data_IF_760638015653
#
_entry.id   IF_760638015653
#
_cell.length_a   1.000
_cell.length_b   1.000
_cell.length_c   1.000
_cell.angle_alpha   90.00
_cell.angle_beta   90.00
_cell.angle_gamma   90.00
#
_symmetry.space_group_name_H-M   'P 1'
#
loop_
_entity.id
_entity.type
_entity.pdbx_description
1 polymer ?
#
# COMPACT_ATOMS: atom_id res chain seq x y z
N UNK A 1 -53.21 -5.19 10.68
CA UNK A 1 -51.77 -6.67 10.11
C UNK A 1 -51.22 -5.48 8.93
N UNK A 2 -50.68 -4.16 8.53
CA UNK A 2 -50.59 -3.34 7.71
C UNK A 2 -49.18 -2.68 7.50
N UNK A 3 -48.64 -3.00 8.99
CA UNK A 3 -47.56 -1.90 9.17
C UNK A 3 -45.75 -2.06 8.85
N UNK A 4 -45.53 -3.63 8.98
CA UNK A 4 -44.89 -4.14 8.85
C UNK A 4 -43.67 -4.33 7.02
N UNK A 5 -44.76 -4.16 6.07
CA UNK A 5 -44.32 -4.59 4.60
C UNK A 5 -44.19 -3.53 4.01
N UNK A 6 -45.08 -1.97 4.55
CA UNK A 6 -44.44 -0.74 4.36
C UNK A 6 -43.17 -0.13 4.54
N UNK A 7 -42.84 -0.92 5.92
CA UNK A 7 -41.15 -0.04 7.00
C UNK A 7 -40.16 -0.74 5.79
N UNK A 8 -40.24 -2.03 4.84
CA UNK A 8 -39.10 -2.92 4.66
C UNK A 8 -39.16 -2.12 3.31
N UNK A 9 -40.37 -1.75 2.79
CA UNK A 9 -40.00 -1.34 0.91
C UNK A 9 -39.17 -0.19 1.47
N UNK A 10 -39.69 1.24 2.19
CA UNK A 10 -38.90 2.07 2.25
C UNK A 10 -37.74 2.11 2.72
N UNK A 11 -37.39 0.99 3.56
CA UNK A 11 -35.76 0.91 4.13
C UNK A 11 -34.62 0.15 2.68
N UNK A 12 -35.71 -0.62 1.69
CA UNK A 12 -34.83 -0.85 0.82
C UNK A 12 -34.39 0.38 -0.29
N UNK A 13 -35.30 1.31 -0.35
CA UNK A 13 -35.55 2.40 -1.52
C UNK A 13 -34.60 3.29 -0.77
N UNK A 14 -34.35 3.48 0.61
CA UNK A 14 -33.49 4.20 1.49
C UNK A 14 -32.37 3.69 0.97
N UNK A 15 -32.02 2.56 0.86
CA UNK A 15 -30.66 1.92 0.94
C UNK A 15 -30.53 1.86 -0.54
N UNK A 16 -30.98 1.81 -1.69
CA UNK A 16 -30.89 2.11 -2.95
C UNK A 16 -30.56 3.40 -3.48
N UNK A 17 -31.34 4.50 -2.52
CA UNK A 17 -31.24 6.04 -2.62
C UNK A 17 -29.18 6.28 -2.08
N UNK A 18 -28.91 5.39 -1.94
CA UNK A 18 -27.69 5.60 -1.20
C UNK A 18 -26.65 4.72 -1.65
N UNK A 19 -26.20 3.65 -2.70
CA UNK A 19 -25.75 3.07 -3.46
C UNK A 19 -24.69 4.55 -3.31
N UNK A 20 -23.51 4.79 -3.44
CA UNK A 20 -22.62 5.79 -4.21
C UNK A 20 -22.17 5.49 -5.68
N UNK A 21 -22.14 6.57 -6.31
CA UNK A 21 -22.24 6.26 -7.88
C UNK A 21 -20.99 6.03 -7.95
N UNK A 22 -20.83 4.82 -8.49
CA UNK A 22 -19.85 3.95 -9.27
C UNK A 22 -19.24 6.20 -10.20
N UNK A 23 -17.96 5.70 -9.68
CA UNK A 23 -17.37 6.48 -10.72
C UNK A 23 -16.04 6.13 -11.57
N UNK A 24 -16.24 6.89 -12.53
CA UNK A 24 -14.87 6.01 -13.87
C UNK A 24 -13.90 6.94 -13.28
N UNK A 25 -12.21 6.64 -13.12
CA UNK A 25 -11.42 7.36 -12.41
C UNK A 25 -10.45 7.21 -13.40
N UNK A 26 -9.52 8.06 -13.83
CA UNK A 26 -8.65 8.06 -15.01
C UNK A 26 -7.38 7.95 -13.80
N UNK A 27 -6.05 6.68 -14.60
CA UNK A 27 -5.39 6.30 -13.37
C UNK A 27 -3.97 6.20 -14.17
N UNK A 28 -2.69 5.88 -13.47
CA UNK A 28 -2.10 5.42 -14.49
C UNK A 28 -1.03 3.83 -13.09
N UNK A 29 -0.91 2.90 -13.63
CA UNK A 29 -0.58 2.19 -12.90
C UNK A 29 0.51 2.12 -11.69
N UNK A 30 0.30 2.35 -10.64
CA UNK A 30 2.08 2.57 -9.50
C UNK A 30 2.35 1.05 -9.16
N UNK A 31 1.83 0.43 -8.96
CA UNK A 31 1.81 -1.03 -8.60
C UNK A 31 0.44 -2.07 -8.38
N UNK A 32 0.97 -3.23 -9.23
CA UNK A 32 -0.48 -3.79 -9.36
C UNK A 32 -0.96 -4.65 -7.99
N UNK A 33 -0.44 -5.46 -7.32
CA UNK A 33 -1.20 -5.53 -5.86
C UNK A 33 -1.80 -4.40 -5.42
N UNK A 34 -1.39 -3.28 -5.16
CA UNK A 34 -2.05 -2.28 -4.99
C UNK A 34 -3.55 -1.73 -5.73
N UNK A 35 -3.38 -1.71 -6.83
CA UNK A 35 -4.38 -1.37 -7.89
C UNK A 35 -5.45 -2.84 -7.33
N UNK A 36 -5.06 -3.74 -7.22
CA UNK A 36 -6.17 -4.76 -6.94
C UNK A 36 -6.75 -4.32 -5.75
N UNK A 37 -5.96 -4.29 -4.70
CA UNK A 37 -6.68 -3.63 -3.33
C UNK A 37 -7.41 -2.12 -4.05
N UNK A 38 -7.25 -1.74 -4.76
CA UNK A 38 -8.22 -0.56 -4.65
C UNK A 38 -9.36 -0.28 -5.68
N UNK A 39 -9.52 -1.77 -6.44
CA UNK A 39 -10.26 -1.72 -7.22
C UNK A 39 -11.92 -2.49 -6.35
N UNK A 40 -10.91 -3.10 -5.33
CA UNK A 40 -12.30 -3.34 -4.22
C UNK A 40 -13.09 -1.82 -4.11
N UNK A 41 -12.60 -1.14 -4.00
CA UNK A 41 -13.73 0.41 -4.15
C UNK A 41 -14.92 0.29 -4.86
N UNK A 42 -15.08 -0.81 -5.77
CA UNK A 42 -16.10 -1.08 -6.81
C UNK A 42 -16.25 -0.09 -8.03
N UNK A 43 -15.28 1.53 -8.08
CA UNK A 43 -15.61 1.93 -8.93
C UNK A 43 -14.53 1.78 -10.12
N UNK A 44 -14.60 2.39 -11.20
CA UNK A 44 -13.81 1.72 -12.79
C UNK A 44 -12.54 2.39 -12.63
N UNK A 45 -11.39 1.56 -13.07
CA UNK A 45 -10.41 2.44 -13.05
C UNK A 45 -10.09 2.46 -14.88
N UNK A 46 -9.05 3.14 -15.39
CA UNK A 46 -8.90 3.38 -16.65
C UNK A 46 -7.61 4.01 -16.39
N UNK A 47 -6.55 3.02 -16.52
CA UNK A 47 -5.24 3.01 -16.82
C UNK A 47 -4.46 3.82 -18.36
N UNK A 48 -3.83 5.19 -18.33
CA UNK A 48 -3.01 4.74 -19.75
C UNK A 48 -2.04 4.18 -19.34
N UNK A 49 -2.04 3.53 -20.73
CA UNK A 49 -0.68 2.58 -20.77
C UNK A 49 0.77 3.56 -21.40
N UNK A 50 1.43 4.16 -20.65
CA UNK A 50 2.13 4.64 -21.22
C UNK A 50 3.68 3.69 -21.67
N UNK A 51 3.13 2.85 -22.32
CA UNK A 51 4.15 1.92 -22.23
C UNK A 51 4.26 0.46 -21.24
N UNK A 52 3.63 0.72 -20.19
CA UNK A 52 3.59 -0.11 -19.24
C UNK A 52 2.44 -1.18 -19.12
N UNK A 53 2.95 -2.39 -19.09
CA UNK A 53 2.41 -3.48 -18.95
C UNK A 53 1.87 -4.31 -17.91
N UNK A 54 0.43 -5.08 -17.39
CA UNK A 54 0.56 -5.34 -16.18
C UNK A 54 1.11 -6.81 -15.84
N UNK A 55 2.06 -6.57 -15.06
CA UNK A 55 2.60 -8.04 -14.36
C UNK A 55 1.52 -8.96 -13.58
N UNK A 56 1.42 -9.75 -14.52
CA UNK A 56 0.44 -11.18 -14.16
C UNK A 56 1.24 -11.47 -13.06
N UNK A 57 2.73 -11.79 -12.74
CA UNK A 57 2.98 -12.55 -11.82
C UNK A 57 2.56 -11.78 -10.23
N UNK A 58 1.81 -10.62 -10.25
CA UNK A 58 1.25 -10.00 -9.22
C UNK A 58 -0.34 -10.53 -8.88
N UNK A 59 -0.59 -11.13 -9.87
CA UNK A 59 -2.47 -11.69 -10.46
C UNK A 59 -3.10 -10.91 -11.22
N UNK A 60 -4.54 -11.54 -11.73
CA UNK A 60 -5.13 -10.86 -12.71
C UNK A 60 -5.56 -10.06 -12.60
N UNK A 61 -5.66 -9.19 -13.96
CA UNK A 61 -6.28 -7.80 -14.03
C UNK A 61 -7.75 -7.84 -13.78
N UNK A 62 -8.16 -6.93 -12.71
CA UNK A 62 -9.52 -6.95 -11.80
C UNK A 62 -10.65 -6.36 -12.98
N UNK A 63 -11.96 -6.88 -13.18
CA UNK A 63 -13.03 -6.70 -14.30
C UNK A 63 -13.21 -5.12 -14.36
N UNK A 64 -12.68 -4.52 -13.07
CA UNK A 64 -13.11 -3.02 -13.07
C UNK A 64 -12.08 -1.82 -13.55
N UNK A 65 -10.96 -2.93 -14.13
CA UNK A 65 -9.46 -1.69 -13.91
C UNK A 65 -9.07 -2.47 -15.50
N UNK A 66 -9.03 -0.86 -16.64
CA UNK A 66 -9.25 -1.18 -17.69
C UNK A 66 -7.96 -0.27 -18.14
N UNK A 67 -6.80 -1.11 -19.11
CA UNK A 67 -6.01 -0.59 -19.57
C UNK A 67 -5.89 0.13 -21.06
N UNK A 68 -5.66 1.48 -21.15
CA UNK A 68 -6.39 2.49 -22.53
C UNK A 68 -5.47 2.84 -23.03
N UNK A 69 -5.19 2.70 -24.30
CA UNK A 69 -3.92 3.17 -25.28
C UNK A 69 -4.38 4.91 -25.53
N UNK A 70 -5.70 4.78 -25.69
CA UNK A 70 -6.23 6.56 -25.39
C UNK A 70 -7.54 6.67 -25.46
N UNK A 71 -8.26 7.69 -24.42
CA UNK A 71 -9.03 8.25 -24.18
C UNK A 71 -10.16 7.91 -24.94
N UNK A 72 -11.60 7.43 -25.17
CA UNK A 72 -12.65 7.24 -25.89
C UNK A 72 -13.88 8.70 -26.11
N UNK A 73 -14.02 8.77 -26.98
CA UNK A 73 -14.65 10.02 -27.10
C UNK A 73 -16.06 10.16 -26.05
N UNK A 74 -16.52 8.93 -25.60
CA UNK A 74 -17.54 8.35 -25.09
C UNK A 74 -17.45 8.25 -23.60
N UNK A 75 -16.47 8.24 -23.31
CA UNK A 75 -15.93 8.23 -22.07
C UNK A 75 -15.43 9.34 -21.07
N UNK A 76 -16.17 9.60 -19.85
CA UNK A 76 -16.10 10.84 -19.30
C UNK A 76 -15.64 10.06 -17.95
N UNK A 77 -14.83 11.07 -17.71
CA UNK A 77 -14.56 10.46 -16.17
C UNK A 77 -14.54 11.86 -14.73
N UNK A 78 -15.12 10.44 -13.66
CA UNK A 78 -15.39 11.73 -12.60
C UNK A 78 -13.97 12.13 -11.41
N UNK A 79 -13.09 11.62 -12.03
CA UNK A 79 -11.56 11.91 -11.17
C UNK A 79 -10.21 11.55 -11.92
N UNK A 80 -9.38 12.17 -11.90
CA UNK A 80 -7.99 11.44 -12.06
C UNK A 80 -7.16 11.45 -10.99
N UNK A 81 -6.89 9.91 -10.44
CA UNK A 81 -6.17 9.30 -9.45
C UNK A 81 -4.62 9.20 -10.06
N UNK A 82 -3.73 10.80 -9.59
CA UNK A 82 -2.36 10.49 -10.20
C UNK A 82 -1.53 10.00 -9.03
N UNK A 83 -0.83 8.71 -9.13
CA UNK A 83 0.13 8.44 -7.98
C UNK A 83 1.82 9.40 -8.38
N UNK A 84 2.59 9.46 -7.42
CA UNK A 84 3.57 9.80 -6.83
C UNK A 84 4.08 10.69 -8.66
N UNK A 85 4.02 10.21 -9.56
CA UNK A 85 4.46 10.42 -10.97
C UNK A 85 4.19 11.40 -11.55
N UNK A 86 4.79 12.48 -11.56
CA UNK A 86 4.84 13.75 -12.09
C UNK A 86 4.56 13.99 -13.84
N UNK A 87 5.33 12.55 -14.16
CA UNK A 87 5.60 12.90 -15.80
C UNK A 87 4.21 11.81 -16.38
N UNK A 88 3.86 11.11 -15.50
CA UNK A 88 2.02 10.24 -15.70
C UNK A 88 0.99 11.50 -15.07
N UNK A 89 1.08 12.55 -14.89
CA UNK A 89 0.30 13.41 -14.06
C UNK A 89 0.28 14.41 -15.25
N UNK A 90 1.04 14.83 -15.61
CA UNK A 90 1.29 15.94 -16.85
C UNK A 90 0.84 15.45 -18.30
N UNK A 91 1.41 14.02 -18.62
CA UNK A 91 0.47 13.45 -19.53
C UNK A 91 -0.84 12.92 -19.56
N UNK A 92 -1.46 12.38 -18.75
CA UNK A 92 -2.81 12.52 -17.88
C UNK A 92 -3.99 13.44 -18.35
N UNK A 93 -3.06 14.44 -17.68
CA UNK A 93 -3.61 16.11 -17.80
C UNK A 93 -3.45 16.67 -19.12
N UNK A 94 -2.67 16.78 -20.06
CA UNK A 94 -2.70 17.04 -21.46
C UNK A 94 -3.21 16.38 -22.23
N UNK A 95 -3.78 15.11 -22.09
CA UNK A 95 -4.51 14.16 -22.88
C UNK A 95 -5.86 14.44 -22.76
N UNK A 96 -6.19 15.02 -21.60
CA UNK A 96 -7.39 15.59 -20.83
C UNK A 96 -8.00 16.18 -21.78
N UNK A 97 -6.99 17.50 -21.71
CA UNK A 97 -6.92 19.15 -22.12
C UNK A 97 -7.27 18.91 -23.87
N UNK A 98 -6.39 18.32 -24.81
CA UNK A 98 -6.22 18.12 -25.46
C UNK A 98 -7.38 16.80 -26.44
N UNK A 99 -8.76 16.79 -25.56
CA UNK A 99 -9.68 16.22 -26.41
C UNK A 99 -10.63 17.17 -26.85
N UNK A 100 -11.17 17.34 -27.95
CA UNK A 100 -12.14 18.32 -28.68
C UNK A 100 -13.15 18.09 -27.37
N UNK A 101 -14.10 19.71 -27.12
CA UNK A 101 -14.61 20.11 -26.38
C UNK A 101 -16.31 19.67 -26.59
N UNK A 102 -16.36 18.39 -27.44
CA UNK A 102 -17.93 17.96 -27.35
C UNK A 102 -18.47 18.25 -26.36
N UNK A 103 -18.05 18.02 -25.05
CA UNK A 103 -18.61 18.01 -23.69
C UNK A 103 -17.44 18.90 -22.78
N UNK A 104 -18.32 19.84 -22.53
CA UNK A 104 -17.61 21.09 -21.41
C UNK A 104 -17.13 20.50 -20.18
N UNK A 105 -17.81 19.33 -19.79
CA UNK A 105 -17.58 18.96 -18.65
C UNK A 105 -16.04 18.36 -18.32
N UNK A 106 -15.66 17.72 -19.52
CA UNK A 106 -14.31 16.54 -19.86
C UNK A 106 -12.63 17.73 -19.66
N UNK A 107 -12.88 19.16 -19.77
CA UNK A 107 -11.66 19.79 -18.98
C UNK A 107 -11.22 19.93 -17.77
N UNK A 108 -13.14 19.68 -16.86
CA UNK A 108 -12.65 20.31 -15.22
C UNK A 108 -12.85 18.73 -14.79
N UNK A 109 -11.95 17.96 -14.32
CA UNK A 109 -12.12 16.48 -13.82
C UNK A 109 -10.58 16.82 -12.62
N UNK A 110 -11.26 16.98 -11.50
CA UNK A 110 -10.67 17.07 -10.25
C UNK A 110 -9.37 16.46 -9.99
N UNK A 111 -8.54 16.40 -9.70
CA UNK A 111 -7.02 15.59 -9.65
C UNK A 111 -6.88 15.34 -8.22
N UNK A 112 -6.95 13.95 -7.66
CA UNK A 112 -6.39 13.65 -6.03
C UNK A 112 -4.95 12.46 -6.89
N UNK A 113 -3.86 13.76 -5.74
CA UNK A 113 -2.70 13.32 -5.87
C UNK A 113 -2.38 11.94 -4.69
N UNK A 114 -2.33 10.88 -4.89
CA UNK A 114 -1.98 9.87 -3.66
C UNK A 114 -0.31 9.40 -3.95
N UNK A 115 0.55 9.71 -2.77
CA UNK A 115 1.96 9.50 -2.56
C UNK A 115 2.25 8.20 -1.59
N UNK A 116 3.02 7.36 -2.59
CA UNK A 116 3.64 6.05 -2.09
C UNK A 116 4.68 6.43 -1.54
N UNK A 117 5.67 7.62 -1.39
CA UNK A 117 7.35 7.64 -1.37
C UNK A 117 7.41 8.22 -0.27
N UNK A 118 8.53 8.61 0.40
CA UNK A 118 8.88 9.50 0.95
C UNK A 118 9.64 10.50 0.23
N UNK A 119 9.80 12.14 0.73
CA UNK A 119 10.57 12.99 0.07
C UNK A 119 12.34 12.12 0.09
N UNK A 120 12.96 12.50 -0.71
CA UNK A 120 14.13 12.58 -1.10
C UNK A 120 15.18 13.25 0.25
N UNK A 121 15.70 12.53 1.05
CA UNK A 121 16.76 13.30 2.20
C UNK A 121 17.59 14.03 2.29
N UNK A 122 18.07 14.55 0.48
CA UNK A 122 18.62 15.12 -0.27
C UNK A 122 18.36 16.86 -0.24
N UNK A 123 16.90 16.66 -0.07
CA UNK A 123 16.30 17.88 -0.31
C UNK A 123 15.68 18.58 1.40
N UNK A 124 16.00 19.71 1.64
CA UNK A 124 14.86 20.24 2.63
C UNK A 124 13.59 20.36 2.18
N UNK A 125 12.59 20.11 3.30
CA UNK A 125 11.15 20.54 3.66
C UNK A 125 10.53 21.68 2.25
N UNK A 126 11.32 22.51 2.02
CA UNK A 126 10.25 23.48 1.38
C UNK A 126 10.63 23.41 -0.38
N UNK A 127 11.94 22.83 -0.50
CA UNK A 127 12.20 22.24 -1.46
C UNK A 127 11.21 21.08 -1.92
N UNK A 128 11.27 19.69 -1.16
CA UNK A 128 10.72 18.97 -1.14
C UNK A 128 8.81 19.44 -1.39
N UNK A 129 8.95 20.29 -0.79
CA UNK A 129 6.92 21.07 -1.29
C UNK A 129 6.69 21.24 -2.81
N UNK A 130 7.83 22.53 -3.03
CA UNK A 130 7.75 22.75 -4.22
C UNK A 130 8.11 21.23 -4.98
N UNK A 131 8.45 20.43 -5.01
CA UNK A 131 8.66 19.06 -5.74
C UNK A 131 7.06 18.25 -6.01
N UNK A 132 6.46 18.75 -4.51
CA UNK A 132 5.14 17.87 -4.56
C UNK A 132 3.58 18.74 -4.71
N UNK A 133 4.19 20.08 -4.67
CA UNK A 133 2.87 20.82 -4.89
C UNK A 133 2.54 21.15 -6.20
N UNK A 134 1.48 20.60 -6.94
CA UNK A 134 0.95 20.90 -8.35
C UNK A 134 0.19 21.82 -8.18
N UNK A 135 -0.32 23.28 -9.01
CA UNK A 135 -1.17 23.82 -9.06
C UNK A 135 -2.58 23.02 -9.85
N UNK A 136 -2.88 22.11 -10.65
CA UNK A 136 -3.40 21.50 -11.09
C UNK A 136 -4.14 20.62 -10.16
N UNK A 137 -3.57 19.96 -8.92
CA UNK A 137 -3.98 18.72 -8.12
C UNK A 137 -4.92 19.78 -6.94
N UNK A 138 -5.62 19.15 -6.87
CA UNK A 138 -7.34 19.76 -6.18
C UNK A 138 -7.06 19.04 -4.55
N UNK A 139 -6.46 18.03 -4.78
CA UNK A 139 -6.76 17.27 -3.31
C UNK A 139 -5.20 16.15 -3.21
N UNK A 140 -4.68 16.30 -1.84
CA UNK A 140 -3.33 15.21 -1.50
C UNK A 140 -4.25 13.91 -0.49
N UNK A 141 -3.34 13.01 -0.86
CA UNK A 141 -3.24 11.74 -0.21
C UNK A 141 -2.02 11.32 0.21
N UNK A 142 -1.58 10.48 1.61
CA UNK A 142 -0.85 9.98 1.74
C UNK A 142 -0.93 8.41 2.48
N UNK A 143 0.17 7.73 2.11
CA UNK A 143 0.35 6.46 2.49
C UNK A 143 0.51 6.14 4.47
N UNK A 144 0.68 7.16 4.76
CA UNK A 144 1.02 7.56 6.24
C UNK A 144 1.35 8.69 6.54
N UNK A 145 0.76 8.60 8.32
CA UNK A 145 0.74 10.24 9.30
C UNK A 145 2.36 10.25 8.84
N UNK A 146 3.40 9.93 9.12
CA UNK A 146 4.65 10.11 8.68
C UNK A 146 5.24 10.26 7.45
N UNK A 147 4.52 10.36 6.38
CA UNK A 147 4.51 10.49 5.04
C UNK A 147 3.89 11.72 4.78
N UNK A 148 2.85 12.15 5.12
CA UNK A 148 2.53 13.18 5.02
C UNK A 148 3.13 14.71 5.92
N UNK A 149 3.73 13.99 7.23
CA UNK A 149 4.52 15.03 8.04
C UNK A 149 6.31 15.10 6.88
N UNK A 150 7.00 14.58 6.61
CA UNK A 150 7.52 14.73 6.19
C UNK A 150 8.00 15.09 4.53
N UNK A 151 6.52 15.00 4.19
CA UNK A 151 5.85 16.21 2.70
C UNK A 151 5.66 17.41 3.10
N UNK A 152 5.33 18.03 4.69
CA UNK A 152 5.54 18.88 5.12
C UNK A 152 3.56 19.61 4.81
N UNK A 153 2.73 18.32 5.34
CA UNK A 153 1.22 18.41 4.92
C UNK A 153 0.73 18.14 6.06
N UNK A 154 -0.36 18.86 6.44
CA UNK A 154 -1.27 17.96 7.53
C UNK A 154 -2.73 17.08 7.49
N UNK A 155 -3.42 16.79 8.58
CA UNK A 155 -4.96 16.57 8.05
C UNK A 155 -5.75 17.64 7.41
N UNK A 156 -5.32 18.71 7.98
CA UNK A 156 -6.49 20.09 7.21
C UNK A 156 -6.79 20.16 6.12
N UNK A 157 -5.91 19.48 4.81
CA UNK A 157 -5.46 20.02 3.43
C UNK A 157 -4.89 18.63 2.54
N UNK A 158 -5.17 17.38 3.64
CA UNK A 158 -4.69 16.19 2.88
C UNK A 158 -5.77 14.53 4.01
N UNK A 159 -5.24 13.96 3.04
CA UNK A 159 -5.92 12.40 3.80
C UNK A 159 -4.94 11.26 4.02
N UNK A 160 -4.97 10.91 4.90
CA UNK A 160 -4.25 9.72 5.05
C UNK A 160 -4.67 8.19 4.58
N UNK A 161 -4.48 7.59 3.80
CA UNK A 161 -4.73 6.27 3.08
C UNK A 161 -3.72 5.29 3.93
N UNK A 162 -3.92 4.38 4.73
CA UNK A 162 -2.69 3.27 5.15
C UNK A 162 -3.11 2.15 4.22
N UNK A 163 -2.14 1.49 3.91
CA UNK A 163 -2.61 -0.02 3.02
C UNK A 163 -3.56 -0.91 3.99
N UNK A 164 -4.32 -1.55 2.86
CA UNK A 164 -5.09 -2.48 2.83
C UNK A 164 -4.37 -3.86 2.83
N UNK A 165 -4.49 -5.16 3.36
CA UNK A 165 -4.06 -6.36 3.75
C UNK A 165 -5.43 -6.94 3.47
N UNK A 166 -5.49 -8.32 2.80
CA UNK A 166 -6.24 -9.29 2.56
C UNK A 166 -6.01 -9.87 3.50
N UNK A 167 -6.44 -10.23 4.66
CA UNK A 167 -6.47 -10.93 6.17
C UNK A 167 -6.85 -12.20 5.91
N UNK A 168 -8.04 -12.61 5.02
CA UNK A 168 -8.03 -14.24 4.47
C UNK A 168 -7.18 -14.90 3.57
N UNK A 169 -6.98 -13.70 2.14
CA UNK A 169 -5.58 -14.54 1.75
C UNK A 169 -4.26 -14.71 2.83
N UNK A 170 -3.78 -13.37 2.72
CA UNK A 170 -2.38 -13.37 4.18
C UNK A 170 -3.12 -14.08 5.18
N UNK A 171 -2.69 -15.28 5.78
CA UNK A 171 -2.94 -15.84 6.64
C UNK A 171 -2.03 -16.77 7.70
N UNK A 172 -1.77 -16.99 8.90
CA UNK A 172 -0.78 -17.55 9.47
C UNK A 172 -0.44 -19.09 8.92
N UNK A 173 -1.90 -19.70 8.19
CA UNK A 173 -1.94 -20.84 8.06
C UNK A 173 -1.51 -22.15 8.93
N UNK A 174 -1.65 -23.32 8.87
CA UNK A 174 -1.73 -24.29 9.65
C UNK A 174 -0.60 -25.25 10.25
N UNK A 175 0.55 -25.35 9.61
CA UNK A 175 1.68 -25.92 9.31
C UNK A 175 2.57 -25.47 10.18
N UNK A 176 3.25 -26.47 10.47
CA UNK A 176 4.57 -25.55 11.28
C UNK A 176 6.07 -25.07 10.80
N UNK A 177 6.15 -24.08 11.68
CA UNK A 177 7.30 -22.92 10.73
C UNK A 177 8.15 -23.62 10.97
N UNK A 178 8.99 -23.39 9.99
CA UNK A 178 10.68 -23.59 9.99
C UNK A 178 10.90 -22.65 11.06
N UNK A 179 12.13 -22.84 11.53
CA UNK A 179 13.31 -22.22 12.51
C UNK A 179 14.36 -21.33 11.52
N UNK A 180 13.65 -20.23 10.75
CA UNK A 180 14.27 -19.47 10.07
C UNK A 180 14.25 -18.10 9.63
N UNK A 181 14.90 -17.12 9.88
CA UNK A 181 14.88 -15.89 9.52
C UNK A 181 14.36 -15.44 7.75
N UNK A 182 13.34 -15.24 7.85
CA UNK A 182 12.93 -14.73 6.20
C UNK A 182 13.44 -13.42 6.00
N UNK A 183 13.74 -12.64 5.42
CA UNK A 183 13.86 -11.39 4.05
C UNK A 183 12.70 -11.61 3.05
N UNK A 184 12.66 -10.48 2.59
CA UNK A 184 11.76 -10.32 1.10
C UNK A 184 12.55 -8.99 0.58
N UNK A 185 12.96 -8.58 -0.42
CA UNK A 185 13.37 -7.02 -0.68
C UNK A 185 14.03 -7.38 -2.33
N UNK A 186 13.31 -6.67 -2.73
CA UNK A 186 14.17 -6.35 -4.38
C UNK A 186 14.82 -5.64 -4.52
N UNK A 187 15.81 -6.05 -5.52
CA UNK A 187 17.48 -5.26 -5.55
C UNK A 187 17.93 -4.92 -4.56
N UNK A 188 18.25 -5.94 -3.51
CA UNK A 188 18.54 -5.54 -2.21
C UNK A 188 20.29 -4.76 -2.14
N UNK A 189 21.03 -5.46 -2.70
CA UNK A 189 22.65 -4.55 -2.84
C UNK A 189 22.56 -3.14 -3.27
N UNK A 190 21.75 -2.87 -4.24
CA UNK A 190 21.69 -1.76 -5.17
C UNK A 190 20.67 -0.33 -4.40
N UNK A 191 19.86 -1.42 -3.32
CA UNK A 191 18.68 -0.38 -2.36
C UNK A 191 19.45 -0.40 -1.17
N UNK A 192 20.93 -0.57 -0.88
CA UNK A 192 21.13 -0.65 0.70
C UNK A 192 20.55 0.81 1.32
N UNK A 193 20.65 1.66 0.53
CA UNK A 193 20.63 3.52 1.72
C UNK A 193 19.07 3.53 2.07
N UNK A 194 18.16 2.48 1.40
CA UNK A 194 16.93 2.95 1.45
C UNK A 194 16.23 0.80 2.35
N UNK A 195 17.08 -0.14 2.37
CA UNK A 195 16.58 -1.59 2.33
C UNK A 195 17.43 -2.34 3.14
N UNK A 196 18.61 -1.32 3.86
CA UNK A 196 19.70 -1.36 4.44
C UNK A 196 20.41 -2.93 4.53
N UNK A 197 20.60 -3.33 3.35
CA UNK A 197 22.03 -4.34 2.80
C UNK A 197 22.81 -4.63 3.74
N UNK A 198 23.87 -3.33 3.95
CA UNK A 198 24.94 -3.65 4.68
C UNK A 198 24.37 -4.11 6.94
N UNK A 199 23.56 -3.67 6.97
CA UNK A 199 22.73 -3.59 8.37
C UNK A 199 22.24 -5.03 8.13
N UNK A 200 21.70 -5.74 7.10
CA UNK A 200 21.54 -6.94 7.58
C UNK A 200 22.46 -8.10 7.22
N UNK A 201 23.71 -7.80 6.67
CA UNK A 201 24.75 -8.69 6.05
C UNK A 201 25.62 -8.91 7.94
N UNK A 202 25.59 -7.27 8.62
CA UNK A 202 26.31 -7.20 9.94
C UNK A 202 25.63 -8.46 10.93
N UNK A 203 23.91 -8.23 11.16
CA UNK A 203 23.20 -8.66 12.18
C UNK A 203 22.73 -10.46 11.60
N UNK A 204 22.57 -10.34 10.41
CA UNK A 204 22.27 -12.28 9.72
C UNK A 204 23.41 -13.11 9.80
N UNK A 205 24.54 -12.73 9.71
CA UNK A 205 25.61 -13.60 9.39
C UNK A 205 25.70 -14.62 10.02
N UNK A 206 25.23 -15.75 9.76
CA UNK A 206 25.81 -17.54 10.55
C UNK A 206 24.38 -17.55 11.14
N UNK A 207 22.96 -17.67 11.05
CA UNK A 207 21.72 -17.57 11.41
C UNK A 207 21.17 -18.41 10.47
N UNK A 208 20.38 -19.29 10.64
CA UNK A 208 19.30 -19.93 9.77
C UNK A 208 18.60 -18.96 9.16
N UNK A 209 18.92 -18.85 7.68
CA UNK A 209 18.24 -17.65 6.89
C UNK A 209 17.45 -17.94 5.52
N UNK A 210 16.26 -17.42 5.38
CA UNK A 210 15.70 -17.39 4.04
C UNK A 210 15.37 -16.21 3.49
N UNK A 211 15.88 -15.66 1.91
CA UNK A 211 16.22 -14.88 1.18
C UNK A 211 14.65 -14.86 0.10
N UNK A 212 14.20 -13.88 -0.26
CA UNK A 212 13.38 -14.17 -1.17
C UNK A 212 13.16 -12.48 -2.32
N UNK A 213 13.16 -12.40 -3.40
CA UNK A 213 12.62 -10.76 -3.79
C UNK A 213 14.26 -10.98 -5.41
N UNK A 214 13.48 -10.27 -6.48
CA UNK A 214 14.42 -10.56 -7.38
C UNK A 214 15.96 -9.41 -7.06
N UNK A 215 16.97 -10.45 -6.47
CA UNK A 215 18.04 -9.88 -6.02
C UNK A 215 19.00 -10.69 -6.86
N UNK A 216 19.38 -10.12 -8.29
CA UNK A 216 20.53 -10.85 -8.91
C UNK A 216 21.91 -10.85 -8.27
N UNK A 217 22.03 -12.68 -8.22
CA UNK A 217 23.40 -13.08 -7.66
C UNK A 217 23.14 -13.23 -5.90
N UNK A 218 21.88 -12.90 -5.51
CA UNK A 218 21.78 -13.00 -3.82
C UNK A 218 20.35 -14.29 -3.94
N UNK A 219 18.96 -13.42 -4.21
CA UNK A 219 17.94 -14.29 -4.42
C UNK A 219 16.86 -13.89 -5.68
N UNK A 220 16.13 -14.97 -5.64
CA UNK A 220 15.55 -15.24 -6.80
C UNK A 220 13.49 -14.60 -6.10
N UNK A 221 12.87 -14.67 -6.79
CA UNK A 221 11.50 -13.96 -6.42
C UNK A 221 10.79 -14.75 -6.23
N UNK A 222 9.37 -15.15 -5.03
CA UNK A 222 8.71 -16.05 -5.05
C UNK A 222 7.98 -15.75 -6.68
N UNK A 223 7.71 -17.18 -6.79
CA UNK A 223 6.85 -17.69 -8.16
C UNK A 223 5.42 -17.32 -8.67
N UNK A 224 4.74 -17.20 -7.30
CA UNK A 224 3.35 -16.32 -7.34
C UNK A 224 2.76 -15.87 -6.17
N UNK A 225 2.29 -14.71 -6.16
CA UNK A 225 1.70 -14.12 -4.78
C UNK A 225 1.64 -15.53 -3.71
N UNK A 226 0.95 -16.79 -3.86
CA UNK A 226 0.37 -17.70 -3.33
C UNK A 226 1.63 -18.32 -2.98
N UNK A 227 2.87 -18.78 -3.37
CA UNK A 227 3.68 -18.73 -3.37
C UNK A 227 4.53 -18.21 -1.57
N UNK A 228 4.77 -16.94 -1.91
CA UNK A 228 5.06 -15.95 -1.25
C UNK A 228 4.45 -15.81 -0.11
N UNK A 229 2.73 -15.82 -0.19
CA UNK A 229 2.10 -16.31 1.55
C UNK A 229 2.57 -17.56 1.93
N UNK A 230 3.17 -18.77 0.89
CA UNK A 230 3.42 -20.13 1.91
C UNK A 230 4.88 -19.76 2.62
N UNK A 231 5.76 -18.80 1.54
CA UNK A 231 7.29 -18.57 2.59
C UNK A 231 6.90 -18.06 3.47
N UNK A 232 5.76 -17.19 4.08
CA UNK A 232 5.36 -16.67 4.98
C UNK A 232 4.95 -17.26 6.36
N UNK A 233 4.39 -18.30 5.92
CA UNK A 233 3.50 -19.25 6.43
C UNK A 233 4.48 -20.34 7.05
N UNK A 234 5.30 -20.84 6.72
CA UNK A 234 6.25 -21.51 7.24
C UNK A 234 7.73 -20.73 7.80
N UNK A 235 7.68 -19.77 7.85
CA UNK A 235 9.11 -18.52 8.09
C UNK A 235 8.67 -18.44 9.65
N UNK A 236 9.47 -18.45 10.76
CA UNK A 236 9.19 -18.13 11.94
C UNK A 236 9.44 -16.57 11.95
N UNK A 237 9.98 -15.90 11.53
CA UNK A 237 10.91 -14.82 11.99
C UNK A 237 10.62 -14.18 10.61
N UNK A 238 10.34 -12.71 11.11
CA UNK A 238 10.71 -11.91 9.42
C UNK A 238 11.34 -10.66 9.86
N UNK A 239 12.57 -10.78 9.32
CA UNK A 239 13.97 -9.69 9.59
C UNK A 239 13.52 -8.53 8.67
N UNK A 240 13.12 -7.56 8.92
CA UNK A 240 13.24 -6.16 7.73
C UNK A 240 14.31 -5.01 8.78
N UNK A 241 15.33 -4.79 7.57
CA UNK A 241 16.27 -3.67 7.80
C UNK A 241 16.16 -2.84 6.97
N UNK A 242 14.83 -2.13 6.63
CA UNK A 242 14.41 -0.83 6.19
C UNK A 242 15.07 0.32 7.01
N UNK A 243 15.96 1.18 6.14
CA UNK A 243 16.08 2.83 6.55
C UNK A 243 15.35 3.71 6.06
N UNK A 244 14.66 3.92 5.15
CA UNK A 244 14.04 4.88 4.72
C UNK A 244 13.06 4.12 3.15
N UNK A 245 12.30 3.72 4.25
CA UNK A 245 10.80 3.33 3.32
C UNK A 245 9.61 3.74 4.00
N UNK A 246 8.76 4.25 3.61
CA UNK A 246 7.28 5.20 4.13
C UNK A 246 6.76 3.88 4.84
N UNK A 247 6.35 2.92 4.44
CA UNK A 247 5.65 1.46 4.99
C UNK A 247 5.69 0.34 4.11
N UNK A 248 7.02 -1.04 4.69
CA UNK A 248 6.98 -2.11 3.65
C UNK A 248 5.83 -2.90 3.45
N UNK A 249 5.23 -2.84 2.37
CA UNK A 249 4.02 -3.96 2.02
C UNK A 249 4.28 -5.41 2.74
N UNK A 250 5.47 -6.07 2.24
CA UNK A 250 6.22 -7.26 3.11
C UNK A 250 6.04 -7.22 4.37
N UNK A 251 6.61 -5.93 5.56
CA UNK A 251 6.24 -6.25 6.52
C UNK A 251 4.67 -6.31 7.22
N UNK A 252 3.65 -5.41 6.17
CA UNK A 252 2.16 -6.37 6.52
C UNK A 252 2.22 -7.43 6.25
N UNK A 253 2.34 -7.93 5.26
CA UNK A 253 2.15 -9.54 5.12
C UNK A 253 2.62 -10.77 5.84
N UNK A 254 4.10 -10.39 5.97
CA UNK A 254 4.76 -11.37 7.11
C UNK A 254 3.84 -11.08 8.84
N UNK A 255 3.50 -9.58 8.95
CA UNK A 255 2.47 -9.54 10.17
C UNK A 255 1.20 -10.17 10.05
N UNK A 256 0.47 -10.46 8.96
CA UNK A 256 -0.13 -11.00 8.66
C UNK A 256 -0.81 -12.43 8.44
N UNK A 257 0.54 -12.83 8.24
CA UNK A 257 0.99 -14.33 8.32
C UNK A 257 1.40 -14.94 9.63
N UNK A 258 1.76 -13.52 10.48
CA UNK A 258 1.59 -14.29 12.41
C UNK A 258 3.34 -14.84 12.35
N UNK A 259 4.23 -14.16 11.15
CA UNK A 259 5.28 -14.23 11.53
C UNK A 259 5.78 -13.18 13.23
N UNK A 260 7.26 -13.89 13.60
CA UNK A 260 7.53 -13.10 14.48
C UNK A 260 8.33 -11.75 14.00
N UNK A 261 8.51 -10.24 14.44
CA UNK A 261 8.72 -9.67 13.67
C UNK A 261 10.06 -9.11 14.12
N UNK A 262 11.35 -8.81 13.78
CA UNK A 262 12.17 -8.20 13.93
C UNK A 262 12.61 -7.38 12.73
N UNK A 263 12.42 -5.93 13.73
CA UNK A 263 13.01 -4.47 12.31
C UNK A 263 13.79 -3.49 13.20
N UNK A 264 14.06 -2.56 12.22
CA UNK A 264 14.45 -1.40 12.31
C UNK A 264 13.41 -0.34 12.80
N UNK A 265 13.80 0.75 13.61
CA UNK A 265 12.76 1.80 14.38
C UNK A 265 12.85 2.70 13.41
N UNK A 266 12.35 2.70 11.72
CA UNK A 266 12.76 3.89 11.10
C UNK A 266 11.42 3.66 10.17
N UNK A 267 11.50 5.64 9.70
CA UNK A 267 10.19 5.52 9.50
C UNK A 267 8.61 5.91 10.04
N UNK A 268 7.67 5.09 9.42
CA UNK A 268 6.61 4.68 9.90
C UNK A 268 6.89 3.44 10.60
N UNK A 269 7.80 2.63 10.91
CA UNK A 269 7.51 1.09 11.49
C UNK A 269 7.37 1.20 13.12
N UNK A 270 8.11 2.73 13.80
CA UNK A 270 7.20 2.89 15.29
C UNK A 270 6.48 3.25 15.41
N UNK A 271 5.20 3.32 14.14
CA UNK A 271 3.73 3.83 14.43
C UNK A 271 2.54 2.15 14.30
N UNK A 272 3.86 1.16 13.87
CA UNK A 272 2.97 -0.26 13.50
C UNK A 272 3.44 -1.07 14.66
N UNK A 273 4.69 -0.64 15.06
CA UNK A 273 5.66 -1.95 15.93
C UNK A 273 5.50 -1.32 17.05
N UNK A 274 4.58 -2.07 18.10
CA UNK A 274 4.78 -1.41 19.47
C UNK A 274 5.86 -2.57 20.32
N UNK A 275 7.14 -2.21 20.61
CA UNK A 275 8.49 -3.10 20.74
C UNK A 275 7.76 -3.81 22.00
N UNK A 276 8.27 -5.52 22.10
CA UNK A 276 8.01 -6.25 23.05
C UNK A 276 6.59 -6.98 23.09
N UNK A 277 6.03 -6.44 22.29
CA UNK A 277 4.43 -6.57 22.17
C UNK A 277 4.05 -7.31 20.93
N UNK A 278 4.31 -6.69 19.90
CA UNK A 278 3.81 -7.23 18.41
C UNK A 278 4.79 -7.32 17.64
N UNK A 279 6.05 -7.10 18.03
CA UNK A 279 6.99 -7.46 17.00
C UNK A 279 8.34 -6.49 17.84
N UNK A 280 9.71 -6.64 17.62
CA UNK A 280 10.66 -6.65 18.14
C UNK A 280 12.03 -5.59 17.45
N UNK A 281 11.65 -4.60 17.56
CA UNK A 281 12.34 -3.12 17.31
C UNK A 281 14.07 -2.41 17.91
N UNK A 282 14.95 -2.26 16.73
CA UNK A 282 15.56 -1.38 17.05
C UNK A 282 16.87 -0.85 16.08
N UNK A 283 17.84 0.41 16.53
CA UNK A 283 18.33 0.43 15.62
C UNK A 283 19.81 0.53 15.33
N UNK A 284 20.14 -0.46 16.78
CA UNK A 284 21.58 -1.23 17.06
C UNK A 284 21.46 -2.64 16.55
N UNK A 285 22.42 -2.64 16.17
CA UNK A 285 22.73 -3.51 15.46
C UNK A 285 23.33 -5.16 16.21
N UNK A 286 23.76 -4.47 17.53
CA UNK A 286 23.80 -5.85 18.45
C UNK A 286 22.36 -6.04 18.93
N UNK A 287 21.60 -5.34 19.18
CA UNK A 287 20.26 -5.82 19.48
C UNK A 287 19.32 -6.28 18.52
N UNK A 288 19.66 -5.85 17.56
CA UNK A 288 18.81 -6.68 16.32
C UNK A 288 19.20 -8.02 16.06
N UNK A 289 20.45 -8.67 16.09
CA UNK A 289 21.27 -9.64 16.61
C UNK A 289 20.82 -10.56 17.76
N UNK A 290 20.75 -9.61 18.29
CA UNK A 290 20.32 -10.40 19.83
C UNK A 290 18.92 -10.83 20.14
N UNK A 291 17.95 -10.10 19.60
CA UNK A 291 16.50 -10.51 18.86
C UNK A 291 16.27 -11.74 18.20
N UNK A 292 17.35 -11.45 17.05
CA UNK A 292 17.09 -12.67 16.11
C UNK A 292 17.17 -14.37 17.09
N UNK A 293 18.50 -14.12 17.48
CA UNK A 293 18.80 -15.57 18.03
C UNK A 293 18.25 -15.56 19.39
N UNK A 294 17.59 -14.85 20.21
CA UNK A 294 16.70 -15.08 21.23
C UNK A 294 15.07 -15.66 20.81
N UNK A 295 14.70 -15.13 19.24
CA UNK A 295 13.82 -16.00 19.07
C UNK A 295 13.90 -17.15 18.32
N UNK A 296 14.76 -17.60 17.72
CA UNK A 296 15.15 -18.59 16.92
C UNK A 296 15.47 -19.70 18.34
N UNK A 297 15.15 -19.73 19.69
CA UNK A 297 15.77 -20.36 20.93
C UNK A 297 14.38 -20.30 21.29
N UNK A 298 13.52 -19.67 21.29
CA UNK A 298 12.18 -19.85 22.07
C UNK A 298 11.03 -19.07 21.20
N UNK A 299 10.29 -19.98 20.87
CA UNK A 299 9.26 -20.98 20.00
C UNK A 299 8.02 -19.86 20.74
N UNK A 300 7.59 -20.37 22.17
CA UNK A 300 6.77 -19.74 22.48
C UNK A 300 6.71 -18.04 22.26
N UNK A 301 7.79 -17.33 22.70
CA UNK A 301 7.98 -15.63 22.44
C UNK A 301 7.76 -15.54 21.02
N UNK A 302 8.25 -16.19 20.27
CA UNK A 302 7.97 -15.66 18.92
C UNK A 302 6.43 -16.23 18.11
N UNK A 303 6.32 -17.31 19.03
CA UNK A 303 4.64 -17.25 18.24
C UNK A 303 3.58 -16.15 19.18
N UNK A 304 3.81 -15.70 20.18
CA UNK A 304 2.96 -14.62 20.82
C UNK A 304 3.18 -13.50 20.40
N UNK A 305 4.67 -13.39 19.49
CA UNK A 305 4.89 -11.59 18.88
C UNK A 305 3.72 -11.81 17.51
N UNK A 306 3.84 -12.50 17.02
CA UNK A 306 3.02 -13.04 15.89
C UNK A 306 1.78 -13.27 16.06
N UNK A 307 1.44 -13.60 16.74
CA UNK A 307 -0.66 -13.90 16.77
C UNK A 307 -0.52 -12.18 17.49
N UNK A 308 0.04 -11.25 18.13
CA UNK A 308 -0.21 -9.64 17.94
C UNK A 308 0.23 -9.00 17.26
N UNK A 309 0.85 -9.33 15.83
CA UNK A 309 1.23 -8.48 14.37
C UNK A 309 0.16 -9.17 14.26
N UNK A 310 -0.11 -10.29 13.89
CA UNK A 310 -1.15 -10.16 13.35
C UNK A 310 -2.85 -9.80 13.84
N UNK A 311 -3.04 -9.57 14.89
CA UNK A 311 -3.96 -9.13 15.68
C UNK A 311 -3.73 -7.55 15.49
N UNK A 312 -2.71 -6.87 14.88
CA UNK A 312 -2.53 -5.15 14.60
C UNK A 312 -2.96 -5.53 13.44
N UNK A 313 -2.96 -6.06 12.47
CA UNK A 313 -3.25 -6.18 11.01
C UNK A 313 -4.64 -6.30 10.98
N UNK A 314 -5.04 -7.30 11.80
CA UNK A 314 -7.15 -7.42 11.93
C UNK A 314 -7.40 -5.87 12.47
N UNK A 315 -6.70 -5.10 12.89
CA UNK A 315 -7.15 -3.92 14.05
C UNK A 315 -7.61 -3.12 12.85
N UNK A 316 -6.57 -2.97 12.22
CA UNK A 316 -6.07 -1.51 11.59
C UNK A 316 -5.74 -1.35 10.48
N UNK A 317 -5.42 -2.86 9.63
CA UNK A 317 -4.78 -2.88 8.36
C UNK A 317 -5.68 -3.73 7.37
N UNK A 318 -6.72 -4.07 7.87
CA UNK A 318 -8.00 -4.44 6.86
C UNK A 318 -8.27 -3.71 6.07
N UNK A 319 -8.49 -4.58 4.83
CA UNK A 319 -8.97 -4.41 3.11
C UNK A 319 -10.27 -3.25 3.33
N UNK A 320 -11.12 -4.04 4.17
CA UNK A 320 -12.36 -3.41 4.04
C UNK A 320 -12.18 -1.52 4.73
N UNK A 321 -11.48 -1.67 6.01
CA UNK A 321 -10.62 -0.06 6.42
C UNK A 321 -10.59 0.32 5.06
N UNK A 322 -9.26 0.03 4.10
CA UNK A 322 -8.79 0.56 2.94
C UNK A 322 -9.80 1.16 1.97
N UNK A 323 -10.81 -0.07 2.05
CA UNK A 323 -11.67 0.19 1.07
C UNK A 323 -12.85 1.55 1.56
N UNK A 324 -13.36 1.44 2.70
CA UNK A 324 -14.13 2.56 2.79
C UNK A 324 -13.21 4.27 2.84
N UNK A 325 -11.84 3.95 3.51
CA UNK A 325 -11.04 5.17 3.36
C UNK A 325 -10.67 5.73 1.62
N UNK A 326 -11.19 4.78 1.02
CA UNK A 326 -10.77 5.39 -0.27
C UNK A 326 -12.08 6.18 -0.85
N UNK A 327 -12.83 4.89 -0.86
CA UNK A 327 -14.31 6.02 -1.51
C UNK A 327 -14.93 6.98 -0.16
N UNK A 328 -14.59 7.36 0.90
CA UNK A 328 -14.46 8.72 1.65
C UNK A 328 -13.91 9.69 0.92
N UNK A 329 -12.95 9.09 0.76
CA UNK A 329 -11.36 10.06 0.13
C UNK A 329 -11.97 10.76 -1.08
N UNK A 330 -12.43 9.51 -2.52
CA UNK A 330 -12.87 9.88 -3.82
C UNK A 330 -14.39 10.43 -3.49
N UNK A 331 -15.39 10.50 -2.26
CA UNK A 331 -16.18 11.46 -2.36
C UNK A 331 -15.70 13.01 -2.04
N UNK A 332 -14.79 13.48 -1.03
CA UNK A 332 -14.19 14.23 -0.52
C UNK A 332 -13.49 15.48 -1.66
N UNK A 333 -12.68 14.71 -2.82
CA UNK A 333 -12.04 14.83 -3.27
C UNK A 333 -13.46 15.75 -4.76
N UNK A 334 -14.13 14.36 -5.24
CA UNK A 334 -15.38 15.41 -6.07
C UNK A 334 -16.46 15.85 -5.89
N UNK A 335 -16.65 16.10 -4.30
CA UNK A 335 -17.08 17.07 -3.87
C UNK A 335 -16.52 18.68 -3.71
N UNK A 336 -15.85 18.68 -3.11
CA UNK A 336 -14.65 19.95 -2.90
C UNK A 336 -14.30 20.79 -3.93
N UNK A 337 -14.35 19.86 -5.18
CA UNK A 337 -14.20 20.22 -6.70
C UNK A 337 -15.65 21.43 -7.16
N UNK A 338 -16.53 21.07 -6.72
CA UNK A 338 -18.40 20.91 -7.28
C UNK A 338 -18.66 22.37 -6.45
N UNK A 339 -18.26 22.94 -5.57
CA UNK A 339 -18.03 24.28 -4.63
C UNK A 339 -17.35 25.26 -4.89
#
# INVERSE_FOLDING_TARGET
>A
MTSRANQRSVRSILRSAHTPKKLNILTACAHERYEQNLCKTGHNFYSLAAGKTWDTDCGDIPENYHIIDSIPDYLDFDLILAHTDDQRLAHMHSVLSGLPSTNSNKTHVPILRHNHVLPDVRFDIEQQKKMLVNPVVNFYSFISRYSMGQWGFNENNSAVIEHGVDTEFWNPGDEERDNVCLSVVNDWPNRDWCCGWNLWQQTAQGLPLRVYGKSPGLSEPAESTEHLRQIYQKSKIFYNTSLHSPVPSVLLEAMACGCAIVTTGTCMIPEIIQNGHNGLMSNDPKELRSYLEMLLQNDHIAKQLGENARKTIEERFRLDRFVDTWNKTFELATKSYRG
#
